data_IF_196553718647
#
_entry.id   IF_196553718647
#
_cell.length_a   1.000
_cell.length_b   1.000
_cell.length_c   1.000
_cell.angle_alpha   90.00
_cell.angle_beta   90.00
_cell.angle_gamma   90.00
#
_symmetry.space_group_name_H-M   'P 1'
#
loop_
_entity.id
_entity.type
_entity.pdbx_description
1 polymer ?
#
# COMPACT_ATOMS: atom_id res chain seq x y z
N UNK A 1 23.75 0.45 20.64
CA UNK A 1 22.61 -0.14 19.92
C UNK A 1 22.28 1.37 19.18
N UNK A 2 21.62 0.87 18.25
CA UNK A 2 20.81 1.55 18.00
C UNK A 2 19.03 1.32 17.71
N UNK A 3 18.41 2.42 18.50
CA UNK A 3 17.35 2.05 18.77
C UNK A 3 16.06 2.67 17.63
N UNK A 4 14.60 1.96 17.35
CA UNK A 4 13.70 2.34 16.75
C UNK A 4 13.29 3.68 17.70
N UNK A 5 13.53 4.89 17.12
CA UNK A 5 12.61 6.17 17.94
C UNK A 5 11.44 6.45 17.22
N UNK A 6 11.11 5.66 16.48
CA UNK A 6 9.63 6.27 15.24
C UNK A 6 8.80 5.15 14.34
N UNK A 7 7.87 4.79 14.47
CA UNK A 7 7.31 4.20 13.35
C UNK A 7 6.35 4.98 13.15
N UNK A 8 6.49 5.65 11.82
CA UNK A 8 4.66 5.38 10.71
C UNK A 8 4.22 4.55 9.96
N UNK A 9 2.83 4.57 9.96
CA UNK A 9 2.13 4.21 9.37
C UNK A 9 1.01 4.79 8.66
N UNK A 10 1.08 4.49 6.94
CA UNK A 10 0.38 5.41 6.01
C UNK A 10 -0.12 4.36 5.29
N UNK A 11 -2.07 4.78 4.97
CA UNK A 11 -2.51 3.84 3.61
C UNK A 11 -1.97 4.39 2.60
N UNK A 12 -2.06 4.10 1.34
CA UNK A 12 -1.82 4.92 0.28
C UNK A 12 -3.10 3.57 -1.04
N UNK A 13 -3.90 4.23 -1.61
CA UNK A 13 -4.47 3.81 -2.51
C UNK A 13 -3.61 3.95 -3.40
N UNK A 14 -3.39 2.65 -4.70
CA UNK A 14 -2.67 2.89 -5.62
C UNK A 14 -3.51 2.54 -6.69
N UNK A 15 -4.21 3.59 -7.60
CA UNK A 15 -5.25 3.34 -8.48
C UNK A 15 -4.49 2.64 -9.73
N UNK A 16 -4.99 1.90 -9.96
CA UNK A 16 -4.44 0.96 -11.53
C UNK A 16 -4.35 2.07 -12.92
N UNK A 17 -3.27 1.71 -13.59
CA UNK A 17 -2.57 2.72 -14.90
C UNK A 17 -3.93 2.84 -15.77
N UNK A 18 -4.17 1.21 -15.61
CA UNK A 18 -5.13 0.88 -17.23
C UNK A 18 -6.22 -0.49 -16.11
N UNK A 19 -7.88 -0.44 -16.52
CA UNK A 19 -8.35 -1.14 -15.51
C UNK A 19 -8.22 -3.20 -15.92
N UNK A 20 -7.87 -3.41 -14.30
CA UNK A 20 -7.39 -5.01 -14.42
C UNK A 20 -8.41 -5.60 -14.20
N UNK A 21 -9.15 -6.40 -14.99
CA UNK A 21 -10.55 -7.27 -15.40
C UNK A 21 -9.81 -8.50 -15.33
N UNK A 22 -10.12 -9.39 -14.20
CA UNK A 22 -9.90 -10.80 -14.37
C UNK A 22 -11.14 -11.49 -14.60
N UNK A 23 -11.09 -12.84 -14.76
CA UNK A 23 -12.23 -13.81 -14.87
C UNK A 23 -12.84 -14.11 -13.41
N UNK A 24 -11.96 -13.23 -12.36
CA UNK A 24 -12.87 -13.87 -11.28
C UNK A 24 -13.75 -12.55 -10.43
N UNK A 25 -12.06 -11.32 -10.86
CA UNK A 25 -12.76 -10.24 -10.34
C UNK A 25 -12.01 -8.62 -11.37
N UNK A 26 -12.57 -7.64 -10.78
CA UNK A 26 -12.00 -6.75 -11.49
C UNK A 26 -11.55 -5.44 -9.74
N UNK A 27 -10.53 -5.38 -10.10
CA UNK A 27 -9.01 -4.63 -9.47
C UNK A 27 -9.74 -3.23 -9.54
N UNK A 28 -10.32 -2.42 -8.59
CA UNK A 28 -10.53 -1.31 -8.63
C UNK A 28 -9.48 0.28 -8.32
N UNK A 29 -8.48 -1.01 -7.06
CA UNK A 29 -7.06 -0.09 -6.74
C UNK A 29 -6.69 -0.97 -6.03
N UNK A 30 -5.42 -0.66 -5.84
CA UNK A 30 -4.95 -1.16 -4.03
C UNK A 30 -4.17 -0.59 -2.99
N UNK A 31 -4.86 -0.88 -2.16
CA UNK A 31 -4.46 -0.32 -1.12
C UNK A 31 -3.49 -0.91 -0.04
N UNK A 32 -2.71 -0.28 0.29
CA UNK A 32 -1.07 -0.67 0.51
C UNK A 32 -0.87 0.03 1.62
N UNK A 33 -0.55 -0.51 2.64
CA UNK A 33 -0.26 0.19 4.40
C UNK A 33 1.37 0.13 3.96
N UNK A 34 2.43 1.22 3.72
CA UNK A 34 3.34 1.65 4.08
C UNK A 34 3.83 1.99 5.49
N UNK A 35 4.42 1.39 6.15
CA UNK A 35 5.36 1.38 7.32
C UNK A 35 7.00 2.40 7.00
N UNK A 36 7.08 3.26 7.80
CA UNK A 36 8.47 4.08 7.85
C UNK A 36 8.92 3.70 9.27
N UNK A 37 10.23 3.67 9.44
CA UNK A 37 11.03 3.13 10.83
C UNK A 37 12.25 3.83 10.56
N UNK A 38 12.05 4.66 11.90
CA UNK A 38 13.41 5.81 12.13
C UNK A 38 13.96 5.76 13.72
#
# INVERSE_FOLDING_TARGET
MTRIEKVDLRMVDLVPKVKRTDAIQSFVSQETPIVTIT
#
